data_IF_832124972309
#
_entry.id   IF_832124972309
#
_cell.length_a   1.000
_cell.length_b   1.000
_cell.length_c   1.000
_cell.angle_alpha   90.00
_cell.angle_beta   90.00
_cell.angle_gamma   90.00
#
_symmetry.space_group_name_H-M   'P 1'
#
loop_
_entity.id
_entity.type
_entity.pdbx_description
1 polymer ?
#
# COMPACT_ATOMS: atom_id res chain seq x y z
N UNK A 1 -33.60 -18.53 -3.05
CA UNK A 1 -34.41 -17.64 -2.39
C UNK A 1 -33.61 -16.14 -2.96
N UNK A 2 -34.49 -15.48 -3.41
CA UNK A 2 -33.84 -14.09 -3.84
C UNK A 2 -34.11 -12.93 -2.47
N UNK A 3 -32.85 -12.33 -2.39
CA UNK A 3 -33.23 -11.49 -1.78
C UNK A 3 -33.74 -9.96 -1.67
N UNK A 4 -34.40 -9.67 -0.92
CA UNK A 4 -35.42 -8.48 -1.67
C UNK A 4 -34.68 -7.03 -1.74
N UNK A 5 -34.27 -6.86 -2.45
CA UNK A 5 -33.68 -5.25 -2.86
C UNK A 5 -34.56 -3.98 -1.49
N UNK A 6 -34.47 -3.54 -0.78
CA UNK A 6 -34.66 -2.41 0.27
C UNK A 6 -34.90 -1.18 -0.19
N UNK A 7 -35.89 -0.48 -0.48
CA UNK A 7 -36.02 0.78 -1.31
C UNK A 7 -34.95 2.30 -0.13
N UNK A 8 -34.66 3.07 -1.14
CA UNK A 8 -33.39 4.00 -0.53
C UNK A 8 -34.80 4.81 0.42
N UNK A 9 -36.08 4.66 0.42
CA UNK A 9 -36.75 5.65 1.35
C UNK A 9 -37.12 5.00 2.94
N UNK A 10 -37.22 3.51 2.66
CA UNK A 10 -37.03 2.71 4.02
C UNK A 10 -36.16 2.49 4.54
N UNK A 11 -34.84 2.79 4.03
CA UNK A 11 -33.49 2.68 4.86
C UNK A 11 -33.63 3.84 5.68
N UNK A 12 -33.87 5.37 4.97
CA UNK A 12 -33.54 6.61 5.92
C UNK A 12 -35.33 7.08 6.51
N UNK A 13 -36.12 5.80 6.38
CA UNK A 13 -37.48 5.93 7.82
C UNK A 13 -36.86 4.98 8.49
N UNK A 14 -36.08 3.85 8.74
CA UNK A 14 -35.46 3.47 9.63
C UNK A 14 -34.74 3.46 10.03
N UNK A 15 -33.63 4.38 9.11
CA UNK A 15 -32.50 5.20 10.42
C UNK A 15 -32.76 6.42 10.95
N UNK A 16 -34.10 7.12 10.70
CA UNK A 16 -34.15 8.08 11.52
C UNK A 16 -35.28 7.77 12.78
N UNK A 17 -35.81 6.21 12.72
CA UNK A 17 -36.43 6.51 14.07
C UNK A 17 -35.60 5.49 14.87
N UNK A 18 -34.20 5.48 14.73
CA UNK A 18 -32.88 5.36 15.46
C UNK A 18 -32.93 6.26 16.51
N UNK A 19 -32.49 5.87 17.88
CA UNK A 19 -31.97 6.96 18.90
C UNK A 19 -30.74 7.37 18.49
N UNK A 20 -30.05 8.53 19.20
CA UNK A 20 -28.77 9.05 18.57
C UNK A 20 -27.74 7.96 18.85
N UNK A 21 -27.23 7.15 19.68
CA UNK A 21 -26.39 6.41 20.47
C UNK A 21 -26.57 5.49 19.41
N UNK A 22 -27.44 4.63 18.84
CA UNK A 22 -27.38 3.61 18.10
C UNK A 22 -27.54 4.59 16.50
N UNK A 23 -27.63 5.39 15.98
CA UNK A 23 -27.06 6.23 15.01
C UNK A 23 -26.18 6.34 15.03
N UNK A 24 -25.38 6.94 16.15
CA UNK A 24 -23.83 7.05 16.46
C UNK A 24 -23.20 5.10 15.81
N UNK A 25 -23.45 4.33 16.33
CA UNK A 25 -22.81 2.95 16.60
C UNK A 25 -23.22 2.65 15.31
N UNK A 26 -24.17 2.70 14.39
CA UNK A 26 -24.60 2.31 12.85
C UNK A 26 -23.26 2.97 11.74
N UNK A 27 -23.35 4.06 12.03
CA UNK A 27 -22.23 5.22 11.62
C UNK A 27 -20.53 4.68 11.83
N UNK A 28 -20.64 4.42 12.99
CA UNK A 28 -19.32 3.56 13.11
C UNK A 28 -18.97 2.91 12.41
N UNK A 29 -20.02 1.81 12.66
CA UNK A 29 -20.03 0.37 11.99
C UNK A 29 -19.80 0.73 10.55
N UNK A 30 -20.45 1.19 10.13
CA UNK A 30 -20.31 1.87 8.68
C UNK A 30 -19.26 1.95 8.23
N UNK A 31 -18.56 3.19 8.86
CA UNK A 31 -17.41 3.93 8.77
C UNK A 31 -16.03 2.88 8.63
N UNK A 32 -16.39 1.68 9.82
CA UNK A 32 -15.27 0.23 10.01
C UNK A 32 -15.62 -0.70 8.46
N UNK A 33 -16.79 -0.66 8.08
CA UNK A 33 -17.37 -1.65 6.69
C UNK A 33 -16.38 -1.01 5.94
N UNK A 34 -16.23 0.33 5.33
CA UNK A 34 -16.23 1.10 4.94
C UNK A 34 -14.45 0.99 4.93
N UNK A 35 -13.79 0.65 5.48
CA UNK A 35 -12.16 1.04 6.05
C UNK A 35 -11.75 -0.22 5.45
N UNK A 36 -12.54 -1.29 5.86
CA UNK A 36 -12.25 -2.95 5.33
C UNK A 36 -12.56 -2.91 3.54
N UNK A 37 -12.08 -2.16 3.26
CA UNK A 37 -11.41 -2.34 1.75
C UNK A 37 -9.89 -2.15 1.33
N UNK A 38 -9.27 -3.23 1.42
CA UNK A 38 -7.90 -3.62 0.82
C UNK A 38 -7.73 -2.67 0.06
N UNK A 39 -7.22 -1.10 -0.09
CA UNK A 39 -6.99 -0.89 -1.34
C UNK A 39 -6.43 -1.38 -2.37
N UNK A 40 -7.65 -1.29 -3.26
CA UNK A 40 -7.12 -1.82 -5.05
C UNK A 40 -5.61 -1.12 -5.55
N UNK A 41 -5.35 -0.80 -4.73
CA UNK A 41 -3.94 -0.19 -5.69
C UNK A 41 -3.26 -1.32 -5.78
N UNK A 42 -2.32 -1.64 -6.44
CA UNK A 42 -1.31 -2.45 -6.47
C UNK A 42 0.09 -1.72 -7.20
N UNK A 43 0.99 -2.13 -6.72
CA UNK A 43 2.31 -1.60 -7.11
C UNK A 43 2.84 -2.90 -7.68
N UNK A 44 3.33 -2.93 -9.29
CA UNK A 44 4.22 -4.35 -9.53
C UNK A 44 5.60 -4.05 -9.23
N UNK A 45 5.94 -5.26 -9.03
CA UNK A 45 7.46 -5.79 -8.41
C UNK A 45 8.67 -4.80 -9.22
N UNK A 46 8.62 -5.09 -10.32
CA UNK A 46 9.75 -4.16 -10.98
C UNK A 46 9.71 -2.50 -11.32
N UNK A 47 9.31 -1.87 -10.56
CA UNK A 47 9.31 -0.64 -10.27
C UNK A 47 10.24 -0.61 -9.15
N UNK A 48 10.61 -1.77 -8.20
CA UNK A 48 12.12 -2.01 -7.57
C UNK A 48 13.30 -2.55 -8.20
N UNK A 49 12.75 -2.70 -9.24
CA UNK A 49 14.12 -3.17 -10.08
C UNK A 49 15.32 -1.83 -10.74
N UNK A 50 15.58 -1.09 -9.70
CA UNK A 50 16.47 -0.40 -9.65
C UNK A 50 17.63 0.12 -8.98
N UNK A 51 18.67 0.50 -9.26
CA UNK A 51 19.89 0.85 -8.30
C UNK A 51 19.46 2.03 -8.12
N UNK A 52 19.18 2.90 -8.38
CA UNK A 52 18.86 4.80 -8.49
C UNK A 52 18.25 5.07 -7.12
N UNK A 53 17.04 4.18 -6.85
CA UNK A 53 15.91 4.58 -5.82
C UNK A 53 16.06 3.66 -4.73
N UNK A 54 15.70 3.91 -3.57
CA UNK A 54 15.52 3.26 -2.23
C UNK A 54 14.14 3.12 -2.81
N UNK A 55 13.88 1.24 -1.72
CA UNK A 55 12.26 0.93 -1.87
C UNK A 55 11.28 2.11 -2.17
N UNK A 56 11.56 2.72 -0.51
CA UNK A 56 10.62 3.56 -0.33
C UNK A 56 10.41 4.91 -1.65
N UNK A 57 11.38 5.75 -1.91
CA UNK A 57 11.42 5.91 -2.66
C UNK A 57 10.87 5.98 -4.04
N UNK A 58 11.30 4.80 -4.55
CA UNK A 58 10.76 4.08 -6.26
C UNK A 58 9.16 4.10 -5.76
N UNK A 59 8.32 3.37 -4.32
CA UNK A 59 7.17 3.46 -4.11
C UNK A 59 6.07 4.62 -4.10
N UNK A 60 7.07 5.75 -3.72
CA UNK A 60 6.62 6.89 -3.57
C UNK A 60 5.75 7.35 -4.95
N UNK A 61 6.96 7.65 -5.40
CA UNK A 61 7.44 7.94 -6.95
C UNK A 61 6.46 7.37 -8.03
N UNK A 62 6.02 6.17 -8.20
CA UNK A 62 4.93 5.22 -8.66
C UNK A 62 4.17 5.44 -8.03
N UNK A 63 3.65 5.61 -7.19
CA UNK A 63 2.33 5.99 -6.27
C UNK A 63 1.51 7.25 -7.20
N UNK A 64 2.62 8.18 -7.09
CA UNK A 64 2.89 10.04 -7.26
C UNK A 64 2.45 10.25 -8.88
N UNK A 65 3.33 9.42 -9.56
CA UNK A 65 3.28 9.74 -11.08
C UNK A 65 2.59 8.69 -11.58
N UNK A 66 2.16 7.64 -11.72
CA UNK A 66 2.00 6.47 -12.53
C UNK A 66 0.41 6.08 -11.50
N UNK A 67 0.07 6.33 -10.16
CA UNK A 67 -1.25 5.94 -9.82
C UNK A 67 -2.01 7.67 -9.94
N UNK A 68 -1.03 8.65 -9.99
CA UNK A 68 -1.49 9.90 -10.22
C UNK A 68 -2.14 10.59 -8.49
N UNK A 69 -1.37 9.80 -7.57
CA UNK A 69 -2.07 10.37 -6.20
C UNK A 69 -1.93 11.41 -5.86
N UNK A 70 -2.35 12.30 -4.55
CA UNK A 70 -2.22 13.15 -3.83
C UNK A 70 -1.21 13.22 -2.38
N UNK A 71 -0.42 13.76 -2.16
CA UNK A 71 0.19 13.48 -1.22
C UNK A 71 -0.08 12.82 -0.04
N UNK A 72 -1.36 13.06 0.50
CA UNK A 72 -2.17 12.93 1.45
C UNK A 72 -2.61 12.16 1.49
N UNK A 73 -3.29 11.41 0.26
CA UNK A 73 -3.62 10.23 0.27
C UNK A 73 -2.74 9.12 0.28
N UNK A 74 -1.42 9.40 -0.47
CA UNK A 74 -0.37 8.50 -0.20
C UNK A 74 0.42 8.38 1.48
N UNK A 75 0.00 9.26 2.21
CA UNK A 75 0.33 9.58 3.38
C UNK A 75 0.07 8.48 3.95
N UNK A 76 -1.54 8.53 4.27
CA UNK A 76 -2.64 8.23 4.59
C UNK A 76 -2.56 6.43 4.42
N UNK A 77 -2.26 6.02 3.47
CA UNK A 77 -1.98 4.77 2.38
C UNK A 77 -0.82 3.97 3.24
N UNK A 78 0.31 4.70 3.06
CA UNK A 78 1.58 3.77 3.84
C UNK A 78 1.20 4.18 5.31
N UNK A 79 0.76 5.01 6.12
CA UNK A 79 0.47 5.46 7.39
C UNK A 79 1.86 6.50 8.17
N UNK A 80 2.49 7.06 6.88
CA UNK A 80 3.58 7.89 6.49
C UNK A 80 2.79 9.54 6.94
N UNK A 81 3.59 10.23 7.12
CA UNK A 81 3.46 11.84 7.38
C UNK A 81 3.39 12.12 5.58
N UNK A 82 2.48 13.14 5.31
CA UNK A 82 2.94 14.09 4.51
C UNK A 82 4.02 14.56 3.95
N UNK A 83 4.51 15.48 4.99
CA UNK A 83 6.10 15.67 5.21
C UNK A 83 7.49 14.80 4.53
N UNK A 84 7.11 13.72 5.27
CA UNK A 84 7.74 12.66 5.09
C UNK A 84 7.40 11.89 3.51
N UNK A 85 6.32 11.91 3.03
CA UNK A 85 5.83 11.66 1.28
C UNK A 85 6.62 12.67 0.60
N UNK A 86 5.99 13.75 0.68
CA UNK A 86 6.70 15.15 -0.01
C UNK A 86 8.31 14.96 -0.50
N UNK A 87 8.99 14.89 0.98
CA UNK A 87 10.34 14.92 0.78
C UNK A 87 11.10 13.80 0.18
N UNK A 88 10.75 12.32 0.63
CA UNK A 88 10.83 11.35 -0.10
C UNK A 88 10.24 11.06 -2.16
N UNK A 89 9.18 11.88 -2.43
CA UNK A 89 8.82 12.17 -3.50
C UNK A 89 9.85 13.22 -4.31
N UNK A 90 10.53 13.92 -3.61
CA UNK A 90 11.75 15.00 -4.26
C UNK A 90 12.85 14.67 -4.16
N UNK A 91 13.39 13.96 -3.55
CA UNK A 91 14.45 12.98 -3.80
C UNK A 91 14.39 12.33 -4.33
N UNK A 92 13.36 11.52 -4.65
CA UNK A 92 13.53 10.38 -5.64
C UNK A 92 13.34 11.01 -7.12
N UNK A 93 12.37 12.35 -7.37
CA UNK A 93 12.63 13.05 -8.42
C UNK A 93 13.73 13.24 -9.10
N UNK A 94 14.22 14.04 -8.35
CA UNK A 94 16.03 14.33 -8.41
C UNK A 94 16.54 13.01 -8.53
N UNK A 95 16.71 12.19 -8.12
CA UNK A 95 17.50 10.54 -8.49
C UNK A 95 16.99 10.23 -10.20
N UNK A 96 15.87 10.12 -10.32
CA UNK A 96 15.42 9.39 -11.55
C UNK A 96 14.41 10.48 -11.76
N UNK A 97 14.75 11.25 -12.69
CA UNK A 97 13.25 12.41 -13.12
C UNK A 97 12.52 11.78 -14.35
N UNK A 98 12.82 10.51 -14.85
CA UNK A 98 11.80 10.06 -15.74
C UNK A 98 10.55 9.29 -15.13
N UNK A 99 9.83 9.10 -15.82
CA UNK A 99 8.39 7.98 -15.43
C UNK A 99 8.87 6.91 -15.22
N UNK A 100 8.15 5.70 -14.42
CA UNK A 100 8.51 4.56 -14.79
C UNK A 100 7.82 4.24 -15.89
N UNK A 101 8.14 3.48 -17.31
CA UNK A 101 8.19 3.23 -18.59
C UNK A 101 7.35 1.85 -17.76
N UNK A 102 6.45 1.55 -18.68
CA UNK A 102 4.96 0.38 -18.82
C UNK A 102 5.52 -0.61 -17.81
N UNK A 103 4.75 -0.37 -17.16
CA UNK A 103 5.25 -1.34 -16.44
C UNK A 103 4.63 -2.36 -16.11
N UNK A 104 5.64 -3.34 -16.87
CA UNK A 104 5.40 -5.30 -17.60
C UNK A 104 5.77 -5.99 -15.78
N UNK A 105 4.45 -6.57 -15.06
CA UNK A 105 5.20 -7.66 -13.80
C UNK A 105 4.27 -8.64 -13.35
N UNK A 106 5.26 -9.54 -13.48
CA UNK A 106 4.45 -10.87 -12.81
C UNK A 106 4.18 -10.95 -11.78
N UNK A 107 4.31 -9.71 -10.52
CA UNK A 107 4.39 -10.01 -9.11
C UNK A 107 3.45 -8.41 -9.06
N UNK A 108 2.23 -8.37 -8.75
CA UNK A 108 1.61 -7.16 -7.65
C UNK A 108 1.44 -7.24 -6.59
N UNK A 109 1.96 -6.12 -5.96
CA UNK A 109 1.27 -6.04 -4.36
C UNK A 109 0.88 -5.28 -3.92
N UNK A 110 -0.06 -5.61 -3.04
CA UNK A 110 -1.16 -4.48 -2.28
C UNK A 110 -0.25 -3.47 -1.97
N UNK A 111 -0.89 -1.96 -2.17
CA UNK A 111 -0.42 -1.19 -1.28
C UNK A 111 -0.06 -1.53 -0.02
N UNK A 112 -1.21 -2.21 0.89
CA UNK A 112 -1.36 -2.30 2.46
C UNK A 112 -0.54 -2.89 2.94
N UNK A 113 0.19 -3.51 2.18
CA UNK A 113 1.27 -4.84 2.54
C UNK A 113 2.85 -4.13 2.99
N UNK A 114 2.31 -2.26 2.87
CA UNK A 114 3.33 -1.59 3.04
C UNK A 114 2.89 -0.08 4.49
N UNK A 115 1.73 -0.57 4.99
CA UNK A 115 1.38 0.78 6.04
C UNK A 115 1.66 0.15 7.07
N UNK A 116 2.22 -1.02 7.18
CA UNK A 116 3.22 -1.19 8.73
C UNK A 116 3.99 -0.22 9.25
N UNK A 117 3.75 0.18 10.58
CA UNK A 117 4.99 1.40 10.76
C UNK A 117 6.37 0.24 11.43
N UNK A 118 5.72 -0.81 11.73
CA UNK A 118 6.68 -1.70 12.25
C UNK A 118 7.61 -2.06 11.68
N UNK A 119 7.25 -1.92 10.37
CA UNK A 119 8.22 -2.65 9.47
C UNK A 119 8.64 -1.49 8.34
N UNK A 120 10.20 -1.28 8.05
CA UNK A 120 10.62 -0.53 7.12
C UNK A 120 9.77 -1.02 5.73
N UNK A 121 10.23 0.24 4.72
CA UNK A 121 9.11 -0.63 3.52
C UNK A 121 9.84 -1.60 2.53
N UNK A 122 11.13 -1.63 3.37
CA UNK A 122 11.85 -2.99 2.36
C UNK A 122 11.96 -4.35 3.36
N UNK A 123 11.93 -3.91 4.49
CA UNK A 123 11.33 -5.11 5.12
C UNK A 123 9.80 -5.68 4.76
N UNK A 124 9.04 -4.85 4.29
CA UNK A 124 7.65 -5.38 4.23
C UNK A 124 7.64 -5.83 2.84
N UNK A 125 8.40 -4.82 1.72
CA UNK A 125 8.38 -6.08 0.20
C UNK A 125 9.55 -7.21 0.40
N UNK A 126 10.67 -7.67 0.73
CA UNK A 126 10.97 -8.26 1.44
C UNK A 126 10.47 -9.49 1.99
N UNK A 127 9.64 -9.41 2.71
CA UNK A 127 8.82 -10.16 3.87
C UNK A 127 7.53 -10.48 2.89
N UNK A 128 6.88 -9.43 2.23
CA UNK A 128 5.74 -10.13 1.53
C UNK A 128 6.13 -11.20 0.16
N UNK A 129 7.51 -10.76 -0.38
CA UNK A 129 8.10 -11.79 -1.41
C UNK A 129 8.47 -13.23 -1.16
N UNK A 130 8.67 -13.14 0.02
CA UNK A 130 9.35 -14.38 0.83
C UNK A 130 8.35 -15.12 1.17
N UNK A 131 6.99 -14.54 1.67
CA UNK A 131 5.32 -15.53 2.07
C UNK A 131 4.78 -15.53 0.49
N UNK A 132 5.17 -15.02 -0.90
CA UNK A 132 4.64 -15.50 -2.15
C UNK A 132 5.97 -16.54 -2.44
N UNK A 133 6.47 -17.29 -1.99
CA UNK A 133 7.41 -18.39 -1.78
C UNK A 133 8.84 -17.80 -2.61
N UNK A 134 9.54 -16.91 -3.33
CA UNK A 134 10.50 -16.70 -3.86
C UNK A 134 11.50 -16.77 -2.51
N UNK A 135 12.72 -17.45 -3.21
CA UNK A 135 13.67 -17.14 -2.59
C UNK A 135 14.47 -16.43 -2.47
N UNK A 136 15.76 -16.23 -1.56
CA UNK A 136 16.42 -14.76 -1.31
C UNK A 136 17.16 -14.48 -2.65
N UNK A 137 17.48 -15.67 -3.73
CA UNK A 137 18.18 -15.22 -4.85
C UNK A 137 17.17 -14.36 -5.68
N UNK A 138 16.14 -15.48 -6.20
CA UNK A 138 14.94 -14.75 -7.16
C UNK A 138 15.08 -13.17 -6.59
N UNK A 139 14.08 -13.38 -5.32
CA UNK A 139 14.22 -11.24 -4.97
C UNK A 139 15.39 -10.69 -5.02
N UNK A 140 16.48 -10.91 -4.55
CA UNK A 140 18.14 -9.96 -4.93
C UNK A 140 18.19 -9.52 -6.83
N UNK A 141 17.48 -10.61 -7.24
CA UNK A 141 17.81 -10.54 -8.80
C UNK A 141 16.50 -9.47 -9.00
N UNK A 142 15.32 -9.70 -8.49
CA UNK A 142 14.03 -8.97 -9.32
C UNK A 142 14.12 -7.63 -8.71
N UNK A 143 15.01 -7.60 -7.62
CA UNK A 143 15.14 -5.94 -6.89
C UNK A 143 16.53 -5.42 -6.96
N UNK A 144 17.14 -5.66 -7.83
CA UNK A 144 18.51 -5.71 -7.87
C UNK A 144 19.51 -5.41 -6.70
N UNK A 145 19.29 -6.57 -5.93
CA UNK A 145 20.16 -6.36 -4.68
C UNK A 145 20.98 -7.54 -4.59
N UNK A 146 21.99 -7.14 -3.49
CA UNK A 146 22.50 -8.76 -3.03
C UNK A 146 22.08 -9.29 -1.80
N UNK A 147 22.24 -10.98 -2.62
CA UNK A 147 21.73 -11.79 -1.64
C UNK A 147 21.57 -11.91 -0.06
N UNK A 148 22.56 -10.90 0.50
CA UNK A 148 23.27 -11.41 1.54
C UNK A 148 21.77 -9.98 2.49
N UNK A 149 22.15 -8.91 2.01
CA UNK A 149 21.19 -8.12 1.91
C UNK A 149 19.88 -8.48 2.37
N UNK A 150 18.89 -8.84 1.18
CA UNK A 150 17.89 -9.63 0.92
C UNK A 150 17.91 -10.35 2.45
N UNK A 151 18.52 -11.18 2.76
CA UNK A 151 18.76 -12.48 3.76
C UNK A 151 18.35 -11.68 5.19
N UNK A 152 19.39 -10.31 5.47
CA UNK A 152 19.47 -9.85 6.71
C UNK A 152 18.41 -8.54 6.41
N UNK A 153 17.81 -8.05 5.58
CA UNK A 153 16.35 -7.67 5.47
C UNK A 153 15.31 -8.36 6.33
N UNK A 154 15.30 -9.65 5.81
CA UNK A 154 14.42 -10.55 5.82
C UNK A 154 14.30 -11.33 7.16
N UNK A 155 15.64 -11.52 7.73
CA UNK A 155 16.00 -12.07 9.22
C UNK A 155 15.48 -10.79 10.39
N UNK A 156 15.59 -9.67 9.98
CA UNK A 156 15.56 -8.50 10.95
C UNK A 156 13.69 -8.40 10.71
N UNK A 157 13.14 -8.63 9.91
CA UNK A 157 11.54 -8.64 9.65
C UNK A 157 10.61 -9.56 10.57
N UNK A 158 11.53 -10.94 10.03
CA UNK A 158 11.32 -12.27 11.29
C UNK A 158 11.14 -11.92 13.01
N UNK A 159 12.45 -11.30 13.14
CA UNK A 159 12.39 -10.91 14.81
C UNK A 159 11.75 -9.63 15.25
N UNK A 160 10.97 -8.98 14.54
CA UNK A 160 10.28 -8.07 14.79
C UNK A 160 8.58 -8.51 14.90
#
# INVERSE_FOLDING_TARGET
MVGKSIGKREIISSFNSLSRDEKIELLHSWILSLKEKPSKEIVPISIFDNDKLSTFEALVKYMKENLKLRFVVIASLLNRSDKTIWTTYNKARKKFPKEFDSVVSDINIPIDSFSDRKFTIFESLVAYLKNYGLTNHEIAVKLHRDDRTIWSVYDRAKKK
#
